data_IF_407394960267
#
_entry.id   IF_407394960267
#
_cell.length_a   1.000
_cell.length_b   1.000
_cell.length_c   1.000
_cell.angle_alpha   90.00
_cell.angle_beta   90.00
_cell.angle_gamma   90.00
#
_symmetry.space_group_name_H-M   'P 1'
#
loop_
_entity.id
_entity.type
_entity.pdbx_description
1 polymer ?
#
# COMPACT_ATOMS: atom_id res chain seq x y z
N UNK A 1 8.54 -15.72 -10.98
CA UNK A 1 7.70 -15.50 -11.31
C UNK A 1 6.15 -16.17 -10.58
N UNK A 2 5.53 -16.17 -10.04
CA UNK A 2 4.21 -16.90 -9.80
C UNK A 2 3.18 -15.53 -10.25
N UNK A 3 3.56 -14.57 -9.79
CA UNK A 3 2.47 -13.52 -10.26
C UNK A 3 3.43 -12.58 -11.30
N UNK A 4 3.07 -11.87 -12.51
CA UNK A 4 3.36 -10.77 -13.03
C UNK A 4 3.51 -9.41 -12.37
N UNK A 5 4.41 -8.51 -12.42
CA UNK A 5 4.50 -7.02 -11.55
C UNK A 5 2.94 -6.54 -11.94
N UNK A 6 2.25 -6.28 -12.88
CA UNK A 6 0.60 -5.73 -13.36
C UNK A 6 -0.01 -6.34 -12.13
N UNK A 7 0.03 -7.19 -11.81
CA UNK A 7 -0.84 -8.28 -11.15
C UNK A 7 -1.04 -7.95 -9.60
N UNK A 8 0.30 -7.86 -9.25
CA UNK A 8 0.69 -7.54 -7.82
C UNK A 8 0.41 -6.13 -7.83
N UNK A 9 1.09 -5.13 -8.82
CA UNK A 9 0.87 -3.61 -8.34
C UNK A 9 -1.25 -3.44 -8.17
N UNK A 10 -1.58 -4.44 -9.04
CA UNK A 10 -3.25 -3.98 -9.33
C UNK A 10 -3.73 -4.68 -7.86
N UNK A 11 -2.99 -5.85 -7.40
CA UNK A 11 -3.09 -6.39 -6.16
C UNK A 11 -3.00 -5.38 -5.10
N UNK A 12 -2.12 -4.44 -4.99
CA UNK A 12 -1.66 -3.86 -4.10
C UNK A 12 -2.93 -2.82 -3.77
N UNK A 13 -3.31 -1.77 -4.62
CA UNK A 13 -4.12 -0.82 -4.80
C UNK A 13 -5.75 -1.76 -4.41
N UNK A 14 -5.87 -2.55 -5.04
CA UNK A 14 -7.06 -2.72 -4.87
C UNK A 14 -6.99 -3.64 -3.71
N UNK A 15 -6.27 -4.40 -3.18
CA UNK A 15 -6.16 -5.37 -1.68
C UNK A 15 -6.20 -4.06 -0.66
N UNK A 16 -5.73 -2.58 -0.81
CA UNK A 16 -5.68 -1.87 -0.03
C UNK A 16 -7.33 -1.13 0.43
N UNK A 17 -7.97 -1.14 -1.08
CA UNK A 17 -9.05 -0.55 -0.81
C UNK A 17 -9.88 -1.09 -0.28
N UNK A 18 -9.96 -2.85 -0.85
CA UNK A 18 -10.69 -3.51 -0.26
C UNK A 18 -11.10 -3.37 1.42
N UNK A 19 -9.72 -3.97 1.80
CA UNK A 19 -9.51 -3.99 2.93
C UNK A 19 -10.20 -2.87 3.99
N UNK A 20 -9.80 -1.55 3.46
CA UNK A 20 -10.72 -0.40 3.71
C UNK A 20 -11.88 -0.26 4.12
N UNK A 21 -12.87 -0.97 2.81
CA UNK A 21 -14.39 -0.55 2.63
C UNK A 21 -14.83 -2.01 3.10
N UNK A 22 -14.11 -2.35 3.02
CA UNK A 22 -15.30 -4.28 3.35
C UNK A 22 -15.52 -4.22 4.91
N UNK A 23 -16.67 -4.80 4.80
CA UNK A 23 -17.63 -4.98 6.22
C UNK A 23 -16.72 -6.95 6.77
N UNK A 24 -17.56 -7.16 8.00
CA UNK A 24 -17.31 -7.85 8.41
C UNK A 24 -18.21 -9.36 7.66
N UNK A 25 -19.38 -9.15 7.00
CA UNK A 25 -20.16 -9.88 6.34
C UNK A 25 -19.60 -9.96 4.65
N UNK A 26 -18.12 -8.87 4.07
CA UNK A 26 -17.88 -9.30 2.96
C UNK A 26 -19.02 -8.13 1.97
N UNK A 27 -19.10 -7.11 2.88
CA UNK A 27 -20.03 -6.03 1.57
C UNK A 27 -18.87 -4.58 1.92
N UNK A 28 -19.10 -4.65 0.84
CA UNK A 28 -18.61 -2.82 0.82
C UNK A 28 -19.49 -1.80 0.79
N UNK A 29 -18.70 -0.83 1.97
CA UNK A 29 -19.30 0.02 2.41
C UNK A 29 -19.48 1.44 1.73
N UNK A 30 -20.03 2.06 1.29
CA UNK A 30 -20.20 3.11 0.08
C UNK A 30 -19.50 4.61 0.95
N UNK A 31 -19.35 4.39 1.77
CA UNK A 31 -18.55 5.72 2.67
C UNK A 31 -17.75 5.39 3.64
N UNK A 32 -16.48 5.09 2.98
CA UNK A 32 -15.15 4.91 3.77
C UNK A 32 -15.16 6.47 4.91
N UNK A 33 -14.37 5.70 6.08
CA UNK A 33 -14.39 6.91 7.03
C UNK A 33 -12.94 7.99 7.55
N UNK A 34 -12.30 7.20 6.26
CA UNK A 34 -10.77 7.57 6.48
C UNK A 34 -9.88 8.03 5.02
N UNK A 35 -10.79 8.27 3.81
CA UNK A 35 -10.83 8.14 2.43
C UNK A 35 -9.02 7.96 2.20
N UNK A 36 -8.39 6.85 2.65
CA UNK A 36 -7.42 6.42 2.72
C UNK A 36 -6.31 6.79 1.39
N UNK A 37 -6.74 6.21 0.39
CA UNK A 37 -5.84 6.87 -0.88
C UNK A 37 -5.65 7.88 -1.71
N UNK A 38 -6.77 8.60 -1.39
CA UNK A 38 -6.48 9.83 -2.63
C UNK A 38 -5.31 10.50 -2.66
N UNK A 39 -4.57 10.72 -1.70
CA UNK A 39 -3.23 11.23 -1.52
C UNK A 39 -2.47 9.72 -2.61
N UNK A 40 -2.48 8.51 -2.72
CA UNK A 40 -1.84 7.55 -2.36
C UNK A 40 -2.14 7.48 -4.64
N UNK A 41 -3.04 8.05 -5.17
CA UNK A 41 -3.47 8.67 -6.45
C UNK A 41 -2.92 9.37 -6.90
N UNK A 42 -2.73 10.40 -6.12
CA UNK A 42 -2.16 12.35 -6.38
C UNK A 42 -0.11 11.53 -6.31
N UNK A 43 0.32 10.81 -5.60
CA UNK A 43 1.13 10.02 -5.96
C UNK A 43 1.72 9.41 -7.08
N UNK A 44 0.69 9.12 -7.29
CA UNK A 44 0.78 8.02 -8.64
C UNK A 44 0.90 8.54 -9.71
N UNK A 45 -0.16 9.49 -9.64
CA UNK A 45 -0.31 10.15 -11.11
C UNK A 45 1.37 11.27 -10.98
N UNK A 46 1.33 11.89 -9.71
CA UNK A 46 3.09 12.41 -10.14
C UNK A 46 3.99 11.70 -11.04
N UNK A 47 4.30 10.24 -10.21
CA UNK A 47 4.72 9.53 -10.64
C UNK A 47 4.78 8.86 -11.94
N UNK A 48 3.97 8.70 -12.28
CA UNK A 48 3.72 8.70 -13.86
C UNK A 48 4.21 9.72 -14.75
N UNK A 49 3.19 11.00 -14.50
CA UNK A 49 3.76 12.02 -15.13
C UNK A 49 5.22 12.49 -15.30
N UNK A 50 6.06 12.42 -14.17
CA UNK A 50 7.52 12.43 -14.56
C UNK A 50 8.56 11.77 -14.20
N UNK A 51 7.92 10.45 -14.61
CA UNK A 51 8.93 9.02 -14.26
C UNK A 51 10.02 8.83 -13.41
N UNK A 52 9.48 9.80 -12.34
CA UNK A 52 10.57 10.14 -11.46
C UNK A 52 9.47 10.72 -10.11
N UNK A 53 10.53 10.14 -8.79
CA UNK A 53 10.03 11.25 -7.41
C UNK A 53 9.85 12.72 -7.83
N UNK A 54 8.79 13.22 -7.81
CA UNK A 54 9.27 14.61 -7.80
C UNK A 54 8.00 15.33 -6.49
N UNK A 55 9.00 15.76 -5.25
CA UNK A 55 7.75 15.99 -4.31
C UNK A 55 7.13 17.44 -4.26
N UNK A 56 8.01 18.56 -5.13
CA UNK A 56 7.34 19.47 -5.30
C UNK A 56 6.03 19.60 -6.16
N UNK A 57 6.17 18.49 -7.19
CA UNK A 57 4.73 18.56 -7.65
C UNK A 57 3.63 17.29 -6.86
N UNK A 58 4.30 16.56 -6.60
CA UNK A 58 3.12 16.08 -5.35
C UNK A 58 2.71 16.91 -4.60
N UNK A 59 3.05 17.86 -3.59
CA UNK A 59 3.07 18.84 -2.63
C UNK A 59 1.77 19.73 -3.75
N UNK A 60 2.12 20.30 -4.82
CA UNK A 60 1.09 20.93 -5.30
C UNK A 60 -0.09 19.99 -5.95
N UNK A 61 0.05 19.37 -6.04
CA UNK A 61 -0.89 18.21 -6.30
C UNK A 61 -2.17 18.12 -5.06
N UNK A 62 -1.48 17.80 -4.12
CA UNK A 62 -2.15 17.52 -2.84
C UNK A 62 -2.99 19.69 -2.27
N UNK A 63 -2.21 20.27 -2.60
CA UNK A 63 -2.53 21.18 -2.32
C UNK A 63 -3.60 22.00 -3.18
N UNK A 64 -3.71 21.95 -4.36
CA UNK A 64 -4.36 21.79 -5.38
C UNK A 64 -6.03 20.97 -4.56
N UNK A 65 -6.30 20.01 -4.74
CA UNK A 65 -7.19 19.04 -3.95
C UNK A 65 -7.42 19.52 -2.67
N UNK A 66 -7.23 20.66 -2.36
CA UNK A 66 -7.59 20.99 -0.57
C UNK A 66 -7.32 19.93 0.56
N UNK A 67 -5.83 19.50 -0.13
CA UNK A 67 -6.52 18.41 1.45
C UNK A 67 -5.61 18.87 2.34
N UNK A 68 -6.34 19.33 3.50
CA UNK A 68 -5.65 20.06 4.49
C UNK A 68 -5.75 18.33 5.58
N UNK A 69 -4.45 18.58 5.65
CA UNK A 69 -4.29 17.13 7.17
C UNK A 69 -4.58 18.15 8.42
N UNK A 70 -5.53 17.73 8.86
CA UNK A 70 -5.55 18.04 10.37
C UNK A 70 -5.58 17.16 10.95
N UNK A 71 -4.03 17.38 12.00
CA UNK A 71 -3.26 17.02 13.28
C UNK A 71 -4.48 15.11 14.07
N UNK A 72 -4.41 14.36 13.57
CA UNK A 72 -5.51 13.66 14.01
C UNK A 72 -4.89 12.43 13.98
N UNK A 73 -5.03 11.02 14.80
CA UNK A 73 -4.43 9.71 14.83
C UNK A 73 -4.83 9.13 13.30
N UNK A 74 -5.89 9.35 12.54
CA UNK A 74 -6.10 8.84 11.56
C UNK A 74 -5.46 9.22 10.25
N UNK A 75 -4.37 10.77 10.18
CA UNK A 75 -3.27 10.79 9.25
C UNK A 75 -2.35 10.10 9.30
N UNK A 76 -1.69 9.46 10.39
CA UNK A 76 -0.67 8.48 10.18
C UNK A 76 -0.96 7.65 9.87
N UNK A 77 -2.14 7.05 9.45
CA UNK A 77 -2.17 5.76 8.71
C UNK A 77 -2.14 5.75 6.74
N UNK A 78 -3.25 7.31 7.00
CA UNK A 78 -2.73 7.67 5.53
C UNK A 78 -2.10 7.97 4.85
N UNK A 79 -0.88 8.04 5.85
CA UNK A 79 0.77 8.58 5.50
C UNK A 79 1.18 7.33 5.00
N UNK A 80 0.85 6.14 5.42
CA UNK A 80 1.09 4.92 5.52
C UNK A 80 0.42 4.61 3.95
N UNK A 81 -0.88 4.58 3.44
CA UNK A 81 -1.20 4.30 2.36
C UNK A 81 -0.78 5.22 0.95
N UNK A 82 -0.86 6.08 1.55
CA UNK A 82 -0.36 7.32 0.69
C UNK A 82 1.15 7.00 -0.04
N UNK A 83 2.06 6.52 0.99
CA UNK A 83 3.15 6.17 0.15
C UNK A 83 3.78 5.03 -0.83
N UNK A 84 2.29 4.31 -0.66
CA UNK A 84 2.01 2.84 -1.78
C UNK A 84 3.22 2.89 -2.87
N UNK A 85 2.36 4.15 -3.56
CA UNK A 85 3.47 4.16 -4.83
C UNK A 85 4.64 3.81 -4.67
N UNK A 86 5.12 4.47 -3.72
CA UNK A 86 7.01 4.76 -3.49
C UNK A 86 7.40 3.57 -3.52
N UNK A 87 6.58 2.78 -2.69
CA UNK A 87 7.17 1.07 -2.73
C UNK A 87 6.87 0.40 -3.78
N UNK A 88 5.88 0.67 -4.47
CA UNK A 88 5.56 0.07 -6.29
C UNK A 88 6.74 0.31 -6.94
N UNK A 89 7.32 1.67 -6.52
CA UNK A 89 7.73 2.14 -7.99
C UNK A 89 9.09 1.74 -7.55
N UNK A 90 9.85 1.68 -6.01
CA UNK A 90 11.83 1.72 -5.99
C UNK A 90 11.47 0.31 -5.45
N UNK A 91 10.77 -0.69 -5.40
CA UNK A 91 10.79 -2.05 -4.71
C UNK A 91 11.62 -2.63 -5.19
N UNK A 92 12.68 -2.63 -6.10
CA UNK A 92 13.50 -3.38 -6.74
C UNK A 92 15.06 -3.05 -5.98
N UNK A 93 15.45 -1.83 -5.68
CA UNK A 93 16.45 -1.31 -4.97
C UNK A 93 16.04 -0.90 -3.52
N UNK A 94 16.04 -1.50 -2.29
CA UNK A 94 15.92 -1.36 -1.22
C UNK A 94 16.74 0.01 -0.52
N UNK A 95 17.55 0.10 -0.64
CA UNK A 95 18.87 1.59 -0.45
C UNK A 95 17.92 2.92 -1.33
N UNK A 96 17.32 2.72 -2.32
CA UNK A 96 16.15 4.04 -3.13
C UNK A 96 15.19 4.14 -2.38
N UNK A 97 14.28 2.66 -2.13
CA UNK A 97 13.38 2.63 -2.07
C UNK A 97 13.27 3.54 0.35
N UNK A 98 14.37 2.74 0.66
CA UNK A 98 14.05 3.16 1.90
C UNK A 98 14.71 5.30 1.92
N UNK A 99 15.36 5.55 1.41
CA UNK A 99 15.26 6.94 1.04
C UNK A 99 14.40 8.10 0.05
N UNK A 100 13.88 7.27 -0.63
CA UNK A 100 12.60 7.88 -1.35
C UNK A 100 11.53 8.16 -0.14
N UNK A 101 10.99 7.24 0.80
CA UNK A 101 10.40 7.24 1.81
C UNK A 101 10.63 8.29 2.66
N UNK A 102 11.84 8.28 2.88
CA UNK A 102 12.33 9.01 4.35
C UNK A 102 12.65 10.37 4.13
N UNK A 103 12.20 10.66 2.84
CA UNK A 103 12.48 11.64 1.52
C UNK A 103 10.81 12.26 1.74
N UNK A 104 9.75 11.69 1.33
CA UNK A 104 8.81 11.74 1.30
C UNK A 104 7.61 12.08 2.52
N UNK A 105 7.93 11.28 3.92
CA UNK A 105 7.65 11.14 5.02
C UNK A 105 7.89 12.51 5.49
N UNK A 106 8.70 13.65 5.16
CA UNK A 106 9.16 15.02 5.58
C UNK A 106 8.18 15.58 4.87
N UNK A 107 6.88 15.44 4.16
CA UNK A 107 6.36 16.42 3.78
C UNK A 107 5.14 16.23 4.88
N UNK A 108 4.88 15.39 5.92
CA UNK A 108 4.05 15.49 7.18
C UNK A 108 4.90 15.33 8.76
N UNK A 109 5.51 16.17 8.97
CA UNK A 109 6.53 16.33 10.34
C UNK A 109 6.95 14.38 10.20
N UNK A 110 8.36 14.54 10.28
CA UNK A 110 8.44 13.18 10.72
C UNK A 110 8.79 12.52 11.76
N UNK A 111 7.21 12.13 12.28
CA UNK A 111 6.83 11.40 13.19
C UNK A 111 7.78 9.83 13.04
N UNK A 112 8.35 9.46 14.21
CA UNK A 112 9.21 8.55 14.14
C UNK A 112 8.17 6.88 13.99
N UNK A 113 6.95 6.92 14.65
CA UNK A 113 6.05 5.75 14.79
C UNK A 113 5.62 5.77 12.99
N UNK A 114 4.92 6.75 12.49
CA UNK A 114 4.28 6.91 11.44
C UNK A 114 5.71 6.21 10.42
N UNK A 115 7.20 7.01 10.11
CA UNK A 115 8.14 6.43 9.73
C UNK A 115 8.98 5.27 9.66
N UNK A 116 8.63 4.43 11.05
CA UNK A 116 8.88 3.40 11.23
C UNK A 116 7.86 2.31 10.57
N UNK A 117 6.80 2.53 10.78
CA UNK A 117 5.41 1.81 9.81
C UNK A 117 5.09 2.10 8.44
N UNK A 118 5.67 2.89 7.98
CA UNK A 118 5.77 3.11 6.81
C UNK A 118 6.91 1.87 5.89
N UNK A 119 8.18 2.38 6.58
CA UNK A 119 9.18 1.64 6.28
C UNK A 119 8.93 0.15 6.54
N UNK A 120 8.13 -0.30 7.57
CA UNK A 120 7.68 -1.72 7.63
C UNK A 120 6.91 -2.20 6.13
N UNK A 121 6.10 -1.52 6.10
CA UNK A 121 5.03 -2.13 5.09
C UNK A 121 5.43 -1.86 3.73
N UNK A 122 6.27 -0.98 3.36
CA UNK A 122 6.77 -0.39 2.19
C UNK A 122 7.79 -1.49 1.63
N UNK A 123 8.54 -2.24 3.25
CA UNK A 123 9.99 -3.42 2.61
C UNK A 123 9.24 -4.20 2.73
N UNK A 124 7.77 -4.86 3.56
CA UNK A 124 7.24 -6.37 3.54
C UNK A 124 6.53 -6.19 1.76
N UNK A 125 6.20 -5.20 1.20
CA UNK A 125 5.54 -4.91 0.13
C UNK A 125 7.05 -5.45 -1.41
N UNK A 126 8.02 -4.68 -1.20
CA UNK A 126 9.05 -4.92 -1.89
C UNK A 126 9.65 -6.48 -1.54
N UNK A 127 10.20 -7.00 -0.63
CA UNK A 127 9.63 -8.99 -0.32
C UNK A 127 8.75 -9.57 -1.26
N UNK A 128 7.27 -9.00 -1.04
CA UNK A 128 6.69 -9.57 -1.71
C UNK A 128 6.69 -9.38 -2.92
N UNK A 129 6.96 -8.28 -4.07
CA UNK A 129 6.82 -8.08 -4.87
C UNK A 129 8.28 -8.94 -5.57
N UNK A 130 9.39 -8.56 -5.34
CA UNK A 130 10.62 -9.17 -5.66
C UNK A 130 10.86 -10.44 -5.58
N UNK A 131 9.38 -11.38 -4.86
CA UNK A 131 9.54 -12.85 -4.93
C UNK A 131 10.42 -13.27 -3.48
N UNK A 132 11.02 -12.73 -2.74
CA UNK A 132 12.05 -12.61 -1.98
C UNK A 132 11.45 -13.23 -0.38
N UNK A 133 10.13 -12.38 -0.06
CA UNK A 133 9.71 -12.78 0.75
C UNK A 133 9.15 -14.40 1.06
N UNK A 134 9.97 -14.53 2.63
CA UNK A 134 9.65 -15.31 3.31
C UNK A 134 9.49 -14.84 4.58
N UNK A 135 8.01 -16.34 5.00
CA UNK A 135 7.60 -16.06 6.55
C UNK A 135 8.04 -15.66 7.62
N UNK A 136 9.31 -16.67 7.97
CA UNK A 136 10.02 -17.31 8.99
C UNK A 136 11.34 -16.08 9.20
N UNK A 137 11.80 -15.14 8.13
CA UNK A 137 12.61 -13.83 8.17
C UNK A 137 12.45 -12.91 7.75
N UNK A 138 10.62 -12.74 7.31
CA UNK A 138 10.26 -11.45 7.47
C UNK A 138 10.34 -10.56 8.04
N UNK A 139 9.73 -10.77 9.73
CA UNK A 139 10.05 -9.72 10.90
C UNK A 139 11.23 -9.74 11.02
N UNK A 140 12.26 -10.75 11.40
CA UNK A 140 13.75 -9.58 11.47
C UNK A 140 14.22 -9.37 10.87
N UNK A 141 14.10 -9.26 9.40
CA UNK A 141 14.33 -8.36 7.56
C UNK A 141 14.00 -6.89 7.58
N UNK A 142 12.42 -6.63 8.16
CA UNK A 142 12.04 -6.08 8.48
C UNK A 142 12.57 -4.84 9.50
N UNK A 143 12.91 -5.41 11.07
CA UNK A 143 13.55 -5.07 11.93
C UNK A 143 14.51 -4.14 11.29
N UNK A 144 15.32 -4.98 10.79
CA UNK A 144 16.94 -5.27 10.36
C UNK A 144 17.16 -3.27 9.41
N UNK A 145 15.60 -3.39 8.65
CA UNK A 145 15.63 -2.74 7.35
C UNK A 145 15.34 -1.32 8.00
N UNK A 146 14.53 -1.38 9.27
CA UNK A 146 14.00 0.15 9.66
C UNK A 146 15.84 0.25 10.65
N UNK A 147 16.06 -0.30 10.68
CA UNK A 147 17.12 0.21 12.02
C UNK A 147 17.15 0.32 13.26
N UNK A 148 17.88 1.39 13.76
CA UNK A 148 17.64 1.64 15.46
C UNK A 148 16.63 2.61 15.06
N UNK A 149 16.07 2.82 16.27
CA UNK A 149 14.64 3.24 16.90
C UNK A 149 13.99 3.32 17.99
N UNK A 150 14.26 4.33 18.51
CA UNK A 150 12.82 4.32 19.47
C UNK A 150 11.66 3.88 19.57
N UNK A 151 10.96 3.59 18.98
CA UNK A 151 9.57 3.19 19.03
C UNK A 151 9.32 1.77 19.13
N UNK A 152 8.40 1.48 19.05
CA UNK A 152 7.27 0.04 20.07
C UNK A 152 7.46 -0.38 18.39
N UNK A 153 7.33 -0.36 17.36
CA UNK A 153 7.17 -0.86 16.25
C UNK A 153 8.11 -2.33 16.14
N UNK A 154 9.39 -2.30 16.45
CA UNK A 154 10.13 -3.97 16.33
C UNK A 154 9.69 -4.57 17.38
N UNK A 155 9.40 -4.00 18.72
CA UNK A 155 9.30 -4.97 19.73
C UNK A 155 7.50 -5.54 19.44
N UNK A 156 6.97 -5.11 18.89
CA UNK A 156 5.32 -5.51 18.31
C UNK A 156 5.30 -6.17 17.17
N UNK A 157 6.47 -6.21 16.20
CA UNK A 157 6.74 -7.39 15.28
C UNK A 157 7.40 -8.69 15.65
N UNK A 158 8.25 -8.35 17.10
CA UNK A 158 8.95 -9.63 17.38
C UNK A 158 7.70 -10.33 18.43
N UNK A 159 6.63 -9.79 18.44
CA UNK A 159 5.68 -10.62 19.60
C UNK A 159 4.65 -11.21 18.36
N UNK A 160 4.35 -10.33 17.44
CA UNK A 160 3.77 -11.12 16.28
C UNK A 160 4.14 -12.32 15.59
N UNK A 161 5.71 -12.45 15.55
CA UNK A 161 6.21 -13.26 15.39
C UNK A 161 6.05 -14.81 16.08
N UNK A 162 6.45 -14.59 17.64
CA UNK A 162 6.23 -14.95 19.02
C UNK A 162 4.53 -15.67 18.51
N UNK A 163 3.60 -14.84 18.42
CA UNK A 163 2.51 -15.46 18.52
C UNK A 163 2.16 -16.36 17.21
N UNK A 164 2.71 -16.10 15.60
CA UNK A 164 2.39 -17.39 14.22
C UNK A 164 3.70 -17.97 14.64
N UNK A 165 4.61 -18.47 15.76
CA UNK A 165 5.49 -19.62 16.25
C UNK A 165 4.47 -20.11 17.11
N UNK A 166 3.96 -19.87 17.91
CA UNK A 166 2.82 -20.66 19.36
C UNK A 166 1.47 -20.72 18.67
N UNK A 167 1.10 -20.63 17.20
CA UNK A 167 0.01 -21.00 16.45
C UNK A 167 -0.93 -19.81 16.57
N UNK A 168 -1.31 -19.01 18.01
CA UNK A 168 -1.83 -18.65 18.17
C UNK A 168 -2.84 -17.59 17.46
N UNK A 169 -4.44 -18.30 17.79
CA UNK A 169 -5.65 -17.57 16.69
C UNK A 169 -6.17 -15.93 16.98
N UNK A 170 -6.71 -15.66 16.03
CA UNK A 170 -7.04 -14.38 15.92
C UNK A 170 -7.17 -13.76 17.29
N UNK A 171 -8.25 -14.00 18.23
CA UNK A 171 -8.22 -13.69 19.58
C UNK A 171 -7.38 -13.44 20.24
N UNK A 172 -6.48 -14.02 20.24
CA UNK A 172 -5.45 -13.99 21.56
C UNK A 172 -4.40 -12.99 20.76
N UNK A 173 -4.23 -12.57 19.53
CA UNK A 173 -3.61 -11.55 19.28
C UNK A 173 -4.20 -10.40 19.16
N UNK A 174 -5.47 -10.46 18.84
CA UNK A 174 -6.11 -8.97 19.70
C UNK A 174 -5.56 -8.63 20.93
N UNK A 175 -6.39 -9.86 21.76
CA UNK A 175 -6.10 -9.47 23.09
C UNK A 175 -4.67 -9.09 23.56
N UNK A 176 -3.27 -9.27 23.32
CA UNK A 176 -2.19 -9.11 23.69
C UNK A 176 -1.67 -7.55 22.76
N UNK A 177 -2.80 -7.11 21.97
CA UNK A 177 -2.27 -5.97 21.28
C UNK A 177 -3.12 -4.42 21.90
N UNK A 178 -4.53 -5.13 21.90
CA UNK A 178 -5.01 -4.25 22.69
C UNK A 178 -4.52 -3.11 24.37
N UNK A 179 -3.48 -3.25 24.35
CA UNK A 179 -2.86 -2.64 25.74
C UNK A 179 -2.12 -1.72 25.38
N UNK A 180 -1.94 -0.99 24.16
CA UNK A 180 -0.74 -0.31 23.77
C UNK A 180 -0.87 0.78 22.90
N UNK A 181 -0.19 1.72 22.00
CA UNK A 181 -0.16 2.51 21.04
C UNK A 181 -0.99 2.11 19.93
N UNK A 182 -1.87 2.58 19.12
CA UNK A 182 -2.40 2.00 18.16
C UNK A 182 -2.34 2.23 17.24
N UNK A 183 -1.39 3.04 16.69
CA UNK A 183 -1.27 3.13 15.19
C UNK A 183 0.46 1.59 15.35
N UNK A 184 1.19 1.44 16.04
CA UNK A 184 1.85 0.83 16.04
C UNK A 184 1.22 -1.10 16.28
N UNK A 185 0.22 -1.01 17.36
CA UNK A 185 -1.10 -2.13 17.12
C UNK A 185 -1.42 -2.35 15.87
N UNK A 186 -2.34 -1.69 15.59
CA UNK A 186 -2.53 -1.74 13.90
C UNK A 186 -1.47 -1.90 12.66
N UNK A 187 -0.15 -1.60 12.86
CA UNK A 187 0.72 -2.38 11.99
C UNK A 187 0.86 -3.87 12.44
N UNK A 188 0.94 -4.09 13.49
CA UNK A 188 1.37 -5.41 14.06
C UNK A 188 0.61 -6.45 13.59
N UNK A 189 -1.25 -5.67 14.08
CA UNK A 189 -2.21 -6.92 13.67
C UNK A 189 -2.15 -7.48 12.15
N UNK A 190 -1.27 -5.63 11.42
CA UNK A 190 -1.99 -6.30 9.72
C UNK A 190 -0.73 -6.94 9.07
N UNK A 191 0.39 -7.49 10.07
CA UNK A 191 1.21 -8.45 9.69
C UNK A 191 0.99 -9.22 10.14
N UNK A 192 0.84 -9.86 11.51
CA UNK A 192 0.10 -10.99 12.15
C UNK A 192 -1.39 -12.01 11.07
N UNK A 193 -2.54 -10.85 10.16
CA UNK A 193 -3.46 -10.94 9.63
C UNK A 193 -2.93 -11.46 8.44
N UNK A 194 -1.42 -10.95 7.98
CA UNK A 194 -1.18 -11.27 6.47
C UNK A 194 -0.10 -12.51 6.45
N UNK A 195 0.82 -12.55 7.29
CA UNK A 195 1.86 -13.96 7.88
C UNK A 195 1.17 -14.99 8.28
N UNK A 196 -0.58 -15.00 9.05
CA UNK A 196 -0.48 -16.15 9.34
C UNK A 196 -1.97 -17.05 8.21
N UNK A 197 -1.87 -16.30 7.37
CA UNK A 197 -2.78 -16.78 5.96
C UNK A 197 -1.77 -15.86 5.01
N UNK A 198 -0.91 -16.60 4.74
CA UNK A 198 0.02 -15.29 3.34
C UNK A 198 -0.75 -15.74 2.13
N UNK A 199 -1.08 -16.87 1.67
CA UNK A 199 -1.65 -17.66 0.76
C UNK A 199 -3.12 -17.40 0.34
N UNK A 200 -4.25 -16.93 1.16
CA UNK A 200 -5.53 -17.01 1.42
C UNK A 200 -5.80 -15.23 1.61
N UNK A 201 -5.99 -14.34 0.22
CA UNK A 201 -5.95 -12.66 0.53
C UNK A 201 -7.34 -12.86 1.52
N UNK A 202 -8.54 -13.31 0.87
CA UNK A 202 -9.80 -13.19 1.36
C UNK A 202 -9.96 -13.73 3.10
N UNK A 203 -9.27 -14.84 3.45
CA UNK A 203 -8.77 -14.43 4.66
C UNK A 203 -8.11 -13.91 5.76
N UNK A 204 -6.75 -13.33 4.94
CA UNK A 204 -6.19 -12.33 5.31
C UNK A 204 -7.17 -10.96 5.78
N UNK A 205 -7.74 -10.26 4.74
CA UNK A 205 -8.72 -9.59 4.97
C UNK A 205 -9.99 -9.83 5.88
N UNK A 206 -10.13 -10.64 5.80
CA UNK A 206 -11.57 -10.89 6.71
C UNK A 206 -10.78 -11.22 8.12
N UNK A 207 -9.72 -11.83 8.59
CA UNK A 207 -9.17 -11.67 9.97
C UNK A 207 -9.14 -9.70 10.69
N UNK A 208 -8.39 -9.40 9.31
CA UNK A 208 -8.15 -7.75 9.71
C UNK A 208 -9.60 -6.72 9.94
N UNK A 209 -10.30 -7.49 9.39
CA UNK A 209 -11.54 -6.61 9.18
C UNK A 209 -12.11 -7.04 10.74
N UNK A 210 -12.28 -7.96 11.17
CA UNK A 210 -12.55 -9.04 12.08
C UNK A 210 -12.32 -8.26 13.32
N UNK A 211 -13.42 -7.32 13.84
CA UNK A 211 -13.52 -7.09 15.43
C UNK A 211 -14.29 -7.82 15.97
N UNK A 212 -13.73 -8.72 16.87
CA UNK A 212 -14.51 -9.90 18.06
C UNK A 212 -15.53 -9.05 18.76
N UNK A 213 -16.06 -9.90 19.08
CA UNK A 213 -17.55 -9.68 19.98
C UNK A 213 -17.80 -8.68 20.91
N UNK A 214 -16.86 -7.35 20.75
CA UNK A 214 -16.84 -6.63 22.03
C UNK A 214 -17.69 -5.69 21.91
N UNK A 215 -19.05 -5.65 22.86
CA UNK A 215 -20.35 -4.99 22.69
C UNK A 215 -20.46 -3.28 22.54
N UNK A 216 -19.05 -2.86 21.92
CA UNK A 216 -18.83 -1.44 22.38
C UNK A 216 -17.85 -1.44 20.91
N UNK A 217 -18.78 -1.10 19.81
CA UNK A 217 -18.39 -0.63 18.64
C UNK A 217 -18.36 0.95 18.51
N UNK A 218 -16.88 1.24 19.46
CA UNK A 218 -16.88 2.66 19.03
C UNK A 218 -16.06 2.82 18.15
N UNK A 219 -16.39 4.12 17.03
CA UNK A 219 -16.12 4.69 16.27
C UNK A 219 -14.18 4.44 16.06
N UNK A 220 -13.70 4.66 17.22
CA UNK A 220 -12.25 4.30 17.28
C UNK A 220 -11.62 2.71 16.71
N UNK A 221 -12.66 1.86 16.93
CA UNK A 221 -12.27 0.77 17.39
C UNK A 221 -12.51 0.24 15.37
N UNK A 222 -13.69 0.82 15.21
CA UNK A 222 -13.67 0.69 13.33
C UNK A 222 -12.86 1.36 12.57
N UNK A 223 -11.96 2.61 12.97
CA UNK A 223 -11.33 3.46 12.75
C UNK A 223 -9.64 2.16 12.29
N UNK A 224 -9.26 1.65 13.00
CA UNK A 224 -8.30 0.64 13.52
C UNK A 224 -8.34 -0.47 12.53
N UNK A 225 -9.86 -1.25 12.50
CA UNK A 225 -9.99 -1.88 11.59
C UNK A 225 -9.85 -2.11 10.29
N UNK A 226 -10.46 -0.37 10.16
CA UNK A 226 -10.82 -0.29 8.48
C UNK A 226 -8.80 -0.01 8.03
N UNK A 227 -7.97 0.31 9.09
CA UNK A 227 -6.98 0.76 9.02
C UNK A 227 -5.63 -0.49 8.41
N UNK A 228 -5.98 -1.54 9.92
CA UNK A 228 -5.41 -3.12 9.71
C UNK A 228 -5.60 -3.38 8.74
N UNK A 229 -7.21 -3.66 8.13
CA UNK A 229 -7.54 -4.31 6.91
C UNK A 229 -6.98 -3.56 5.28
N UNK A 230 -6.43 -1.86 5.71
CA UNK A 230 -6.26 -1.83 4.33
C UNK A 230 -4.68 -2.20 4.26
N UNK A 231 -3.77 -1.66 5.03
CA UNK A 231 -2.37 -2.88 5.51
C UNK A 231 -2.13 -3.82 5.15
N UNK A 232 -2.96 -4.66 5.55
CA UNK A 232 -3.27 -5.96 5.28
C UNK A 232 -3.95 -6.38 3.76
N UNK A 233 -4.48 -5.91 3.22
CA UNK A 233 -5.10 -5.82 1.77
C UNK A 233 -3.75 -5.43 0.71
N UNK A 234 -2.90 -4.63 1.50
CA UNK A 234 -2.12 -3.88 0.63
C UNK A 234 -1.02 -5.05 0.45
N UNK A 235 -0.63 -5.61 1.82
CA UNK A 235 0.38 -6.63 1.87
C UNK A 235 0.31 -8.00 0.84
N UNK A 236 -1.44 -8.53 1.54
CA UNK A 236 -1.57 -9.76 0.75
C UNK A 236 -1.81 -9.34 -0.66
N UNK A 237 -2.72 -8.70 -1.48
CA UNK A 237 -2.44 -8.13 -2.51
C UNK A 237 -1.20 -8.19 -3.71
N UNK A 238 0.11 -7.67 -2.67
CA UNK A 238 1.30 -7.53 -3.10
C UNK A 238 1.94 -8.84 -3.04
N UNK A 239 1.30 -10.03 -2.76
CA UNK A 239 2.14 -11.18 -2.54
C UNK A 239 1.06 -12.03 -3.74
N UNK A 240 -0.27 -11.75 -2.96
CA UNK A 240 -0.86 -13.07 -3.90
C UNK A 240 -1.53 -12.78 -5.17
N UNK A 241 -1.12 -11.01 -5.37
CA UNK A 241 -1.56 -10.20 -6.92
C UNK A 241 -3.33 -10.28 -6.79
N UNK A 242 -3.78 -9.77 -8.39
CA UNK A 242 -5.08 -9.66 -8.36
C UNK A 242 -5.82 -10.71 -8.61
N UNK A 243 -5.15 -11.78 -9.31
CA UNK A 243 -5.72 -13.17 -9.40
C UNK A 243 -5.91 -13.97 -7.61
N UNK A 244 -5.22 -13.59 -6.77
CA UNK A 244 -5.69 -14.02 -5.45
C UNK A 244 -6.72 -13.33 -4.79
N UNK A 245 -7.43 -12.40 -5.01
CA UNK A 245 -8.41 -11.35 -4.92
C UNK A 245 -10.08 -12.26 -5.63
N UNK A 246 -10.83 -12.56 -4.48
CA UNK A 246 -11.89 -12.97 -4.67
C UNK A 246 -12.56 -12.33 -5.99
N UNK A 247 -13.21 -13.06 -6.91
CA UNK A 247 -14.04 -12.54 -8.54
C UNK A 247 -15.06 -11.87 -7.91
N UNK A 248 -16.25 -12.61 -6.93
CA UNK A 248 -17.19 -11.59 -6.75
C UNK A 248 -17.16 -10.29 -5.94
N UNK A 249 -15.55 -9.75 -4.98
CA UNK A 249 -15.42 -8.43 -4.46
C UNK A 249 -14.91 -8.13 -5.76
N UNK A 250 -14.24 -7.80 -6.99
CA UNK A 250 -14.22 -7.31 -7.74
C UNK A 250 -15.05 -7.40 -8.69
N UNK A 251 -16.45 -8.07 -9.16
CA UNK A 251 -17.08 -8.13 -9.86
C UNK A 251 -18.07 -6.65 -9.13
N UNK A 252 -18.15 -6.68 -7.38
CA UNK A 252 -18.78 -5.98 -6.81
C UNK A 252 -18.48 -4.11 -6.85
N UNK A 253 -17.33 -4.31 -7.32
CA UNK A 253 -16.60 -3.00 -7.27
C UNK A 253 -16.78 -2.25 -8.78
N UNK A 254 -16.83 -3.21 -9.57
CA UNK A 254 -17.25 -2.89 -11.27
C UNK A 254 -18.57 -2.16 -10.99
N UNK A 255 -19.40 -3.22 -10.61
CA UNK A 255 -21.29 -3.38 -10.38
C UNK A 255 -21.10 -1.42 -10.43
N UNK A 256 -20.79 -1.22 -9.20
CA UNK A 256 -21.03 -0.17 -8.11
C UNK A 256 -20.95 1.20 -8.88
N UNK A 257 -19.73 1.12 -9.77
CA UNK A 257 -19.08 2.10 -10.10
C UNK A 257 -18.11 3.01 -8.85
N UNK A 258 -17.82 1.80 -7.66
CA UNK A 258 -17.67 2.73 -6.23
C UNK A 258 -16.50 3.71 -6.44
N UNK A 259 -16.46 5.02 -6.26
CA UNK A 259 -15.20 5.79 -6.47
C UNK A 259 -14.20 4.94 -5.74
N UNK A 260 -13.25 4.95 -6.05
CA UNK A 260 -11.66 4.37 -5.44
C UNK A 260 -10.64 5.51 -5.60
N UNK A 261 -11.18 5.72 -3.89
CA UNK A 261 -10.18 6.69 -3.19
C UNK A 261 -10.23 8.25 -4.47
N UNK A 262 -11.22 8.68 -4.51
CA UNK A 262 -12.07 9.91 -5.30
C UNK A 262 -11.38 9.84 -6.98
N UNK A 263 -11.13 8.55 -7.63
CA UNK A 263 -11.58 8.15 -8.98
C UNK A 263 -13.05 8.11 -9.08
N UNK A 264 -13.62 8.03 -10.37
CA UNK A 264 -14.97 8.02 -10.60
C UNK A 264 -15.09 6.65 -10.90
N UNK A 265 -14.12 5.81 -10.90
CA UNK A 265 -14.61 4.90 -11.07
C UNK A 265 -13.44 3.50 -10.72
N UNK A 266 -13.86 2.19 -10.81
CA UNK A 266 -12.72 1.45 -10.18
C UNK A 266 -12.35 1.18 -11.75
N UNK A 267 -12.68 1.14 -12.56
CA UNK A 267 -11.93 0.63 -13.91
C UNK A 267 -10.81 1.94 -14.47
N UNK A 268 -11.17 3.41 -13.61
CA UNK A 268 -9.98 4.29 -13.79
C UNK A 268 -8.69 4.22 -12.49
N UNK A 269 -8.80 3.25 -11.84
CA UNK A 269 -8.33 2.73 -10.88
C UNK A 269 -6.74 1.86 -11.55
N UNK A 270 -7.54 0.75 -12.16
CA UNK A 270 -6.97 -0.37 -13.32
C UNK A 270 -6.46 0.47 -13.66
N UNK A 271 -6.68 1.38 -14.83
CA UNK A 271 -6.01 2.04 -15.95
C UNK A 271 -4.94 2.63 -15.60
N UNK A 272 -4.81 3.19 -14.21
CA UNK A 272 -3.53 4.80 -13.77
C UNK A 272 -2.71 3.39 -13.01
N UNK A 273 -3.28 2.24 -13.01
CA UNK A 273 -2.52 1.20 -12.30
C UNK A 273 -1.15 0.71 -13.60
N UNK A 274 -2.59 0.70 -14.72
CA UNK A 274 -1.40 0.18 -15.98
C UNK A 274 -0.32 0.92 -16.70
N UNK A 275 -0.54 2.24 -15.96
CA UNK A 275 0.34 3.42 -16.66
C UNK A 275 1.42 3.38 -15.55
N UNK A 276 1.04 3.32 -14.65
CA UNK A 276 2.15 3.43 -13.54
C UNK A 276 3.16 2.12 -14.06
N UNK A 277 2.41 0.71 -14.20
CA UNK A 277 3.69 -0.24 -14.33
C UNK A 277 3.98 0.05 -15.51
N UNK A 278 3.85 0.82 -16.81
CA UNK A 278 4.30 0.92 -18.13
C UNK A 278 5.17 1.83 -17.59
N UNK A 279 5.23 3.30 -17.09
CA UNK A 279 6.26 4.22 -16.37
C UNK A 279 7.27 3.30 -16.11
N UNK A 280 7.18 2.65 -14.72
CA UNK A 280 7.97 1.68 -13.45
C UNK A 280 8.91 0.57 -14.51
N UNK A 281 8.17 0.02 -15.55
CA UNK A 281 9.12 -0.92 -16.62
C UNK A 281 9.81 -0.19 -17.84
N UNK A 282 9.88 1.61 -17.80
CA UNK A 282 10.63 2.06 -18.98
C UNK A 282 10.00 1.73 -20.12
N UNK A 283 8.86 1.16 -20.24
CA UNK A 283 7.86 0.90 -21.51
C UNK A 283 6.95 1.80 -21.91
N UNK A 284 6.62 2.77 -21.18
CA UNK A 284 6.29 4.39 -21.53
C UNK A 284 6.95 5.46 -21.76
N UNK A 285 7.16 5.61 -23.13
CA UNK A 285 7.95 6.74 -23.53
C UNK A 285 6.56 8.20 -23.59
N UNK A 286 7.43 8.93 -22.38
CA UNK A 286 6.97 9.79 -22.53
C UNK A 286 6.66 11.09 -23.28
N UNK A 287 8.01 11.29 -24.10
CA UNK A 287 7.78 12.25 -25.03
C UNK A 287 7.07 11.44 -26.58
N UNK A 288 6.70 9.96 -26.61
CA UNK A 288 6.11 10.05 -27.00
C UNK A 288 4.06 9.61 -26.98
N UNK A 289 3.88 10.43 -26.01
CA UNK A 289 2.27 10.25 -25.79
C UNK A 289 2.13 11.91 -24.32
N UNK A 290 2.29 13.01 -25.67
CA UNK A 290 2.09 14.22 -24.44
C UNK A 290 0.50 14.92 -24.45
N UNK A 291 -0.02 14.06 -25.11
CA UNK A 291 -1.68 14.09 -24.88
C UNK A 291 -2.58 12.78 -24.86
N UNK A 292 -3.11 12.47 -23.44
CA UNK A 292 -4.19 12.43 -23.30
C UNK A 292 -4.82 12.66 -22.12
N UNK A 293 -4.20 14.04 -22.02
CA UNK A 293 -4.80 15.25 -21.06
C UNK A 293 -4.86 16.43 -21.74
N UNK A 294 -5.19 17.33 -22.00
CA UNK A 294 -5.32 18.47 -22.77
C UNK A 294 -4.44 18.86 -23.86
N UNK A 295 -5.21 20.01 -24.50
CA UNK A 295 -4.76 21.08 -25.68
C UNK A 295 -3.58 21.82 -25.78
N UNK A 296 -3.03 22.02 -26.84
CA UNK A 296 -2.37 23.39 -27.36
C UNK A 296 -0.82 23.27 -27.76
N UNK A 297 -0.15 22.89 -29.06
CA UNK A 297 0.88 23.61 -29.68
C UNK A 297 2.31 22.81 -29.65
N UNK A 298 3.20 22.13 -30.13
CA UNK A 298 3.61 22.56 -31.94
C UNK A 298 4.77 21.75 -31.67
N UNK A 299 5.35 20.84 -32.85
CA UNK A 299 6.74 20.12 -33.06
C UNK A 299 7.67 20.66 -32.91
N UNK A 300 8.94 19.67 -32.11
CA UNK A 300 9.90 19.31 -32.30
C UNK A 300 10.70 18.36 -32.76
N UNK A 301 10.96 17.37 -33.72
CA UNK A 301 11.40 15.78 -33.93
C UNK A 301 12.92 15.74 -33.06
N UNK A 302 13.35 14.59 -32.74
CA UNK A 302 14.71 14.49 -32.50
C UNK A 302 15.24 13.34 -31.79
N UNK A 303 15.06 12.23 -32.57
CA UNK A 303 16.54 11.09 -32.24
C UNK A 303 16.32 10.27 -31.08
N UNK A 304 15.99 9.04 -31.61
CA UNK A 304 16.43 8.03 -30.60
C UNK A 304 17.79 7.62 -30.23
N UNK A 305 17.79 7.11 -29.19
CA UNK A 305 19.24 6.24 -28.46
C UNK A 305 18.99 5.17 -27.52
N UNK A 306 18.80 3.95 -27.94
CA UNK A 306 18.90 2.58 -27.60
C UNK A 306 20.04 2.78 -27.08
N UNK A 307 20.17 2.01 -25.59
CA UNK A 307 21.30 1.66 -24.98
C UNK A 307 22.06 0.70 -25.56
N UNK A 308 22.68 0.02 -26.03
CA UNK A 308 23.17 -1.17 -26.27
C UNK A 308 23.79 -2.60 -25.38
N UNK A 309 23.60 -3.53 -25.61
CA UNK A 309 23.86 -4.43 -24.82
C UNK A 309 23.89 -5.28 -23.57
N UNK A 310 22.74 -5.60 -23.11
CA UNK A 310 22.58 -7.14 -22.32
C UNK A 310 21.89 -8.42 -22.72
N UNK A 311 22.30 -8.72 -23.85
CA UNK A 311 22.41 -10.17 -24.13
C UNK A 311 24.01 -10.68 -24.33
N UNK A 312 24.32 -11.93 -23.65
CA UNK A 312 25.42 -12.18 -23.94
C UNK A 312 24.60 -13.90 -23.87
N UNK A 313 24.78 -14.43 -25.51
CA UNK A 313 24.68 -15.99 -25.44
C UNK A 313 25.83 -16.87 -24.79
N UNK A 314 25.48 -18.02 -24.30
CA UNK A 314 26.84 -18.90 -24.29
C UNK A 314 27.49 -18.64 -24.82
#
# INVERSE_FOLDING_TARGET
MRYSPISRFRGTFLGAFLGENLTSDGKIQSQSYLDLGRMAILGTESLINLGKLDLDDWIARQQQESLHLAATDDISIKIIIATLPVALFFHENPIKLRQNLLRVLKIWEDDPVVRDGTLAVAYAISLALTEKLDPLTLIPQTISFLGETPTSIPKKLLKVQSLLEQGAGLSRAQAESAREEKLSNTIAMAFYCFLSTLEDFRLAVLQAIHNGNSKVQDATSLRSSQATGAITGALSGAYNGISGIPVNWQVLLLQRNSPAWGLTSFSQMLELTDAFVAVWSGVYDIDLNPRELTQGCEEVLLSVYAAPRVIRSR
#
